data_IF_258255048637
#
_entry.id   IF_258255048637
#
_cell.length_a   1.000
_cell.length_b   1.000
_cell.length_c   1.000
_cell.angle_alpha   90.00
_cell.angle_beta   90.00
_cell.angle_gamma   90.00
#
_symmetry.space_group_name_H-M   'P 1'
#
loop_
_entity.id
_entity.type
_entity.pdbx_description
1 polymer ?
#
# COMPACT_ATOMS: atom_id res chain seq x y z
N UNK A 1 15.49 -6.35 -4.73
CA UNK A 1 13.74 -6.10 -4.24
C UNK A 1 13.65 -4.36 -4.62
N UNK A 2 12.56 -3.63 -5.70
CA UNK A 2 12.08 -2.44 -5.73
C UNK A 2 11.89 -1.92 -4.57
N UNK A 3 11.76 -0.93 -3.70
CA UNK A 3 11.51 -0.30 -3.17
C UNK A 3 10.53 0.84 -3.01
N UNK A 4 10.07 1.65 -4.30
CA UNK A 4 9.74 2.53 -4.92
C UNK A 4 8.14 2.07 -5.24
N UNK A 5 6.88 2.29 -5.01
CA UNK A 5 5.51 2.06 -5.82
C UNK A 5 5.73 2.40 -7.32
N UNK A 6 5.53 1.13 -8.42
CA UNK A 6 5.37 1.59 -9.18
C UNK A 6 4.62 2.73 -9.97
N UNK A 7 4.50 3.71 -10.26
CA UNK A 7 3.45 5.26 -10.82
C UNK A 7 3.23 4.84 -12.08
N UNK A 8 2.41 4.96 -12.78
CA UNK A 8 1.45 5.00 -13.71
C UNK A 8 1.85 6.69 -14.30
N UNK A 9 2.52 6.91 -15.45
CA UNK A 9 3.45 8.04 -15.33
C UNK A 9 3.93 8.74 -14.60
N UNK A 10 4.35 8.28 -13.45
CA UNK A 10 4.80 8.55 -11.79
C UNK A 10 3.99 10.08 -11.64
N UNK A 11 2.54 9.56 -11.98
CA UNK A 11 1.47 10.28 -10.99
C UNK A 11 0.68 9.35 -9.92
N UNK A 12 0.18 8.30 -10.93
CA UNK A 12 -0.94 7.36 -9.98
C UNK A 12 -0.37 5.55 -9.57
N UNK A 13 -0.91 5.30 -8.55
CA UNK A 13 -0.36 4.03 -8.50
C UNK A 13 -1.68 3.68 -7.50
N UNK A 14 -2.39 2.43 -7.61
CA UNK A 14 -3.55 1.75 -7.29
C UNK A 14 -3.37 1.44 -5.78
N UNK A 15 -3.80 2.07 -4.81
CA UNK A 15 -3.98 0.54 -3.55
C UNK A 15 -5.51 0.05 -3.51
N UNK A 16 -5.29 -1.77 -2.93
CA UNK A 16 -6.52 -2.62 -3.24
C UNK A 16 -6.27 -3.77 -2.31
N UNK A 17 -7.40 -4.14 -1.92
CA UNK A 17 -6.90 -5.46 -0.99
C UNK A 17 -6.78 -6.68 -1.93
N UNK A 18 -6.02 -7.77 -1.45
CA UNK A 18 -5.96 -9.17 -1.96
C UNK A 18 -7.10 -9.71 -1.25
N UNK A 19 -7.66 -11.05 -1.33
CA UNK A 19 -8.67 -12.11 -0.75
C UNK A 19 -7.63 -13.27 -0.67
N UNK A 20 -6.37 -13.19 -1.95
CA UNK A 20 -5.88 -14.47 -1.60
C UNK A 20 -4.06 -14.42 -2.32
N UNK A 21 -3.53 -15.43 -2.54
CA UNK A 21 -2.00 -15.20 -3.32
C UNK A 21 -2.45 -15.17 -4.71
N UNK A 22 -3.29 -15.82 -5.08
CA UNK A 22 -3.84 -15.69 -6.68
C UNK A 22 -4.45 -14.56 -6.96
N UNK A 23 -5.28 -14.00 -6.15
CA UNK A 23 -5.87 -12.85 -6.43
C UNK A 23 -5.26 -11.78 -6.20
N UNK A 24 -3.49 -11.79 -6.13
CA UNK A 24 -2.34 -11.06 -5.61
C UNK A 24 -2.30 -10.43 -6.95
N UNK A 25 -1.62 -11.87 -7.69
CA UNK A 25 -1.13 -11.70 -9.18
C UNK A 25 -2.13 -11.34 -10.09
N UNK A 26 -3.19 -11.78 -10.04
CA UNK A 26 -4.18 -11.33 -10.90
C UNK A 26 -4.28 -9.80 -10.62
N UNK A 27 -4.59 -9.15 -9.81
CA UNK A 27 -4.78 -7.80 -9.09
C UNK A 27 -3.29 -7.11 -9.77
N UNK A 28 -1.94 -7.57 -9.46
CA UNK A 28 -0.69 -7.01 -10.64
C UNK A 28 -0.84 -7.06 -11.71
N UNK A 29 -1.49 -8.22 -12.41
CA UNK A 29 -0.85 -8.48 -13.93
C UNK A 29 -2.53 -7.51 -14.50
N UNK A 30 -3.24 -7.15 -14.10
CA UNK A 30 -4.61 -6.51 -14.33
C UNK A 30 -3.64 -4.75 -14.36
N UNK A 31 -4.01 -4.52 -13.57
CA UNK A 31 -2.86 -3.46 -12.90
C UNK A 31 -1.73 -2.94 -13.60
N UNK A 32 -1.00 -3.60 -14.68
CA UNK A 32 -0.07 -3.44 -15.38
C UNK A 32 1.18 -3.58 -14.31
N UNK A 33 1.32 -3.62 -12.83
CA UNK A 33 2.58 -3.42 -12.19
C UNK A 33 2.23 -2.07 -11.46
N UNK A 34 0.94 -1.33 -11.76
CA UNK A 34 0.72 0.44 -11.76
C UNK A 34 -0.22 -0.20 -9.74
N UNK A 35 0.10 -0.98 -9.06
CA UNK A 35 -0.54 -1.10 -7.80
C UNK A 35 0.27 -1.34 -6.75
N UNK A 36 -0.39 -1.01 -5.38
CA UNK A 36 0.17 -1.73 -3.93
C UNK A 36 -1.00 -2.83 -3.69
N UNK A 37 -0.78 -4.08 -3.72
CA UNK A 37 -1.35 -4.70 -3.24
C UNK A 37 -1.86 -4.94 -1.72
N UNK A 38 -2.79 -4.52 -1.21
CA UNK A 38 -3.35 -4.51 0.44
C UNK A 38 -3.07 -5.99 0.55
N UNK A 39 -2.52 -6.62 2.33
CA UNK A 39 -2.36 -7.36 3.04
C UNK A 39 -2.85 -6.46 4.28
N UNK A 40 -4.07 -7.17 5.28
CA UNK A 40 -3.99 -7.14 6.22
C UNK A 40 -3.32 -7.42 7.65
N UNK A 41 -2.71 -6.82 8.31
CA UNK A 41 -1.98 -7.28 9.38
C UNK A 41 -2.90 -7.95 9.98
N UNK A 42 -3.93 -7.76 10.66
CA UNK A 42 -4.82 -8.20 11.41
C UNK A 42 -5.53 -9.31 11.00
N UNK A 43 -5.26 -9.99 9.90
CA UNK A 43 -5.43 -11.35 9.66
C UNK A 43 -4.89 -12.35 10.16
N UNK A 44 -3.63 -11.81 10.69
CA UNK A 44 -2.76 -12.79 11.57
C UNK A 44 -2.43 -12.56 12.62
N UNK A 45 -2.13 -13.88 13.65
CA UNK A 45 -2.15 -13.96 14.89
C UNK A 45 -1.02 -13.43 16.04
N UNK A 46 0.16 -13.30 14.81
CA UNK A 46 1.52 -12.77 15.26
C UNK A 46 2.15 -12.05 14.26
N UNK A 47 3.56 -11.58 14.80
CA UNK A 47 4.27 -10.64 13.74
C UNK A 47 5.19 -11.56 12.77
N UNK A 48 5.22 -12.88 13.27
CA UNK A 48 6.62 -14.02 12.53
C UNK A 48 5.44 -14.63 11.54
N UNK A 49 4.23 -14.99 11.75
CA UNK A 49 3.05 -15.61 10.86
C UNK A 49 3.21 -14.80 9.52
N UNK A 50 3.00 -13.01 9.98
CA UNK A 50 2.56 -11.87 9.14
C UNK A 50 3.90 -11.72 7.93
N UNK A 51 5.08 -11.95 8.92
CA UNK A 51 5.85 -11.10 8.16
C UNK A 51 6.57 -12.78 6.97
N UNK A 52 5.79 -14.00 7.43
CA UNK A 52 6.07 -14.97 6.93
C UNK A 52 5.28 -15.26 5.36
N UNK A 53 3.84 -14.41 5.62
CA UNK A 53 3.15 -14.59 4.72
C UNK A 53 3.44 -13.88 3.74
N UNK A 54 3.72 -12.30 4.05
CA UNK A 54 3.48 -11.46 3.51
C UNK A 54 5.15 -11.04 2.57
N UNK A 55 6.14 -11.99 2.90
CA UNK A 55 7.16 -11.94 1.97
C UNK A 55 6.87 -12.84 0.57
N UNK A 56 6.65 -14.03 1.28
CA UNK A 56 5.37 -14.57 -0.02
C UNK A 56 4.66 -14.06 -0.93
N UNK A 57 3.65 -13.52 -0.57
CA UNK A 57 3.00 -11.93 -1.53
C UNK A 57 3.89 -11.07 -1.98
N UNK A 58 4.86 -10.68 -1.53
CA UNK A 58 6.29 -9.53 -2.22
C UNK A 58 6.79 -10.52 -2.94
N UNK A 59 6.94 -11.43 -3.01
CA UNK A 59 7.94 -12.32 -4.18
C UNK A 59 6.51 -12.45 -5.36
N UNK A 60 5.50 -12.84 -5.55
CA UNK A 60 4.82 -12.51 -6.27
C UNK A 60 4.25 -11.64 -7.21
N UNK A 61 4.73 -10.89 -6.56
CA UNK A 61 3.81 -9.11 -7.22
C UNK A 61 5.43 -8.31 -7.39
N UNK A 62 6.65 -8.75 -7.38
CA UNK A 62 7.45 -7.91 -7.04
C UNK A 62 7.85 -6.58 -6.39
N UNK A 63 7.26 -7.31 -5.50
CA UNK A 63 7.35 -6.35 -3.75
C UNK A 63 5.79 -5.28 -4.23
N UNK A 64 5.41 -5.12 -4.68
CA UNK A 64 4.08 -4.37 -4.49
C UNK A 64 3.45 -4.72 -3.60
N UNK A 65 3.72 -4.50 -2.15
CA UNK A 65 3.21 -5.09 -1.12
C UNK A 65 2.70 -3.68 -0.72
N UNK A 66 1.37 -3.03 0.18
CA UNK A 66 0.97 -2.26 0.93
C UNK A 66 0.97 -3.44 2.24
N UNK A 67 1.67 -3.22 3.39
CA UNK A 67 1.20 -3.42 5.18
C UNK A 67 0.01 -2.60 5.53
N UNK A 68 -1.13 -3.47 5.62
CA UNK A 68 -2.51 -2.41 6.02
C UNK A 68 -2.79 -2.99 7.34
N UNK A 69 -3.34 -2.26 8.27
CA UNK A 69 -3.78 -2.28 9.82
C UNK A 69 -5.02 -2.97 9.94
N UNK A 70 -5.90 -2.84 8.57
CA UNK A 70 -7.13 -3.58 9.13
C UNK A 70 -8.24 -3.31 9.97
N UNK A 71 -9.45 -2.30 8.95
CA UNK A 71 -10.42 -2.02 9.27
C UNK A 71 -10.02 -0.87 10.09
N UNK A 72 -9.04 0.15 10.09
CA UNK A 72 -8.55 1.71 10.77
C UNK A 72 -8.25 1.19 11.92
N UNK A 73 -8.01 0.05 12.57
CA UNK A 73 -7.27 -0.13 14.01
C UNK A 73 -6.06 0.42 14.37
N UNK A 74 -5.91 1.55 15.32
CA UNK A 74 -4.29 2.12 15.59
C UNK A 74 -3.72 1.00 16.49
N UNK A 75 -4.50 -0.19 16.68
CA UNK A 75 -3.63 -1.68 17.08
C UNK A 75 -3.13 -2.48 15.90
N UNK A 76 -2.74 -2.17 14.96
CA UNK A 76 -2.02 -4.00 14.40
C UNK A 76 -1.53 -4.95 15.12
N UNK A 77 -1.53 -6.50 14.74
CA UNK A 77 -1.43 -7.47 15.30
C UNK A 77 -0.24 -7.12 16.38
N UNK A 78 -0.92 -7.95 17.55
CA UNK A 78 0.11 -8.04 18.60
C UNK A 78 0.41 -7.18 19.55
N UNK A 79 0.32 -6.87 20.40
CA UNK A 79 -0.23 -5.81 21.67
C UNK A 79 1.26 -5.29 21.91
N UNK A 80 2.50 -5.41 21.14
CA UNK A 80 3.65 -5.78 21.59
C UNK A 80 4.97 -4.86 20.94
N UNK A 81 5.24 -3.79 21.59
CA UNK A 81 6.42 -2.70 20.89
C UNK A 81 7.11 -2.45 19.64
N UNK A 82 6.53 -1.26 19.74
CA UNK A 82 6.75 -0.79 17.88
C UNK A 82 8.05 -0.61 17.64
N UNK A 83 8.34 -1.25 16.59
CA UNK A 83 9.63 -0.64 15.59
C UNK A 83 9.47 -1.37 13.97
N UNK A 84 8.17 -0.64 14.09
CA UNK A 84 7.87 -0.70 12.43
C UNK A 84 8.33 0.75 12.19
N UNK A 85 9.68 1.13 11.96
CA UNK A 85 10.12 2.70 11.26
C UNK A 85 9.59 2.06 9.89
N UNK A 86 8.82 3.08 9.45
CA UNK A 86 8.41 3.39 7.80
C UNK A 86 9.36 3.33 7.30
N UNK A 87 10.16 2.00 6.72
CA UNK A 87 11.42 2.52 5.76
C UNK A 87 10.68 3.25 4.55
N UNK A 88 11.09 4.77 4.10
CA UNK A 88 10.79 5.28 2.81
C UNK A 88 9.59 5.60 2.15
N UNK A 89 8.64 4.70 2.26
CA UNK A 89 7.18 4.78 1.41
C UNK A 89 7.06 6.33 1.21
N UNK A 90 7.18 7.14 2.25
CA UNK A 90 6.98 8.58 1.69
C UNK A 90 8.27 9.35 0.75
N UNK A 91 9.29 8.74 0.28
CA UNK A 91 9.51 9.42 -0.69
C UNK A 91 8.80 10.66 -1.14
N UNK A 92 9.12 12.21 -0.40
CA UNK A 92 8.86 13.37 -0.94
C UNK A 92 9.26 13.43 -2.26
N UNK A 93 8.26 13.06 -3.53
CA UNK A 93 8.60 13.73 -4.59
C UNK A 93 9.05 15.35 -4.93
N UNK A 94 10.73 15.70 -5.09
CA UNK A 94 10.95 17.16 -5.23
C UNK A 94 10.35 17.66 -6.26
N UNK A 95 9.34 18.78 -5.96
CA UNK A 95 8.22 19.31 -7.17
C UNK A 95 7.21 19.67 -6.74
N UNK A 96 6.23 18.62 -5.95
CA UNK A 96 4.86 19.06 -5.76
C UNK A 96 4.52 19.91 -4.94
N UNK A 97 4.77 21.08 -5.38
CA UNK A 97 3.89 22.49 -5.01
C UNK A 97 2.42 21.64 -4.78
N UNK A 98 2.45 21.73 -2.98
CA UNK A 98 0.95 22.35 -2.75
C UNK A 98 -0.01 23.18 -3.38
N UNK A 99 -0.44 23.17 -4.39
CA UNK A 99 -1.50 24.26 -4.87
C UNK A 99 -2.57 23.79 -4.30
N UNK A 100 -3.15 24.53 -2.52
CA UNK A 100 -4.31 24.41 -2.33
C UNK A 100 -5.23 24.24 -2.72
N UNK A 101 -6.59 23.89 -3.46
CA UNK A 101 -7.68 23.47 -3.71
C UNK A 101 -8.65 25.04 -3.49
N UNK A 102 -8.92 25.60 -4.41
CA UNK A 102 -9.69 26.77 -4.15
C UNK A 102 -10.82 26.42 -4.77
N UNK A 103 -12.01 26.12 -4.38
CA UNK A 103 -13.57 25.36 -4.89
C UNK A 103 -13.76 26.96 -5.91
N UNK A 104 -13.80 26.57 -7.20
CA UNK A 104 -14.62 27.76 -8.04
C UNK A 104 -15.90 27.97 -7.25
N UNK A 105 -16.64 28.74 -6.73
CA UNK A 105 -17.88 29.44 -6.55
C UNK A 105 -18.65 28.98 -8.18
N UNK A 106 -19.42 28.23 -7.26
CA UNK A 106 -20.56 28.17 -8.86
C UNK A 106 -21.45 29.52 -8.76
N UNK A 107 -20.90 29.82 -10.12
CA UNK A 107 -21.52 30.96 -10.85
C UNK A 107 -22.88 30.40 -11.42
N UNK A 108 -24.43 30.75 -10.17
CA UNK A 108 -25.83 31.17 -10.94
C UNK A 108 -25.91 31.98 -12.38
N UNK A 109 -26.41 32.06 -13.37
CA UNK A 109 -26.83 32.00 -14.55
C UNK A 109 -26.04 32.89 -15.30
#
# INVERSE_FOLDING_TARGET
MKLTPNFYRDRVCLNVLAGSKDNAREIYDAAEGHVLVGVLSKNYPDVASAVADMRDYAKLIDNALSVGLGAGDPKPVGDGERDFSPGAAAARQPGLHRRGYQPRAARAE
#
